data_IF_157736524643
#
_entry.id   IF_157736524643
#
_cell.length_a   1.000
_cell.length_b   1.000
_cell.length_c   1.000
_cell.angle_alpha   90.00
_cell.angle_beta   90.00
_cell.angle_gamma   90.00
#
_symmetry.space_group_name_H-M   'P 1'
#
loop_
_entity.id
_entity.type
_entity.pdbx_description
1 polymer ?
#
# COMPACT_ATOMS: atom_id res chain seq x y z
N UNK A 1 -48.50 38.49 -69.64
CA UNK A 1 -47.29 38.28 -69.84
C UNK A 1 -47.06 36.24 -70.12
N UNK A 2 -46.75 36.24 -71.56
CA UNK A 2 -46.65 34.70 -71.60
C UNK A 2 -45.21 34.53 -71.37
N UNK A 3 -44.37 33.49 -71.69
CA UNK A 3 -44.40 31.67 -71.98
C UNK A 3 -43.39 31.26 -71.28
N UNK A 4 -43.73 29.81 -71.22
CA UNK A 4 -43.40 28.45 -71.96
C UNK A 4 -42.24 28.10 -71.60
N UNK A 5 -42.12 26.37 -71.03
CA UNK A 5 -40.94 25.46 -70.49
C UNK A 5 -40.72 24.77 -72.12
N UNK A 6 -38.96 24.16 -71.94
CA UNK A 6 -38.84 22.88 -72.70
C UNK A 6 -38.68 21.57 -72.25
N UNK A 7 -39.31 20.80 -72.74
CA UNK A 7 -38.70 19.37 -73.34
C UNK A 7 -37.50 18.87 -72.93
N UNK A 8 -37.03 17.52 -73.40
CA UNK A 8 -37.34 16.71 -73.44
C UNK A 8 -36.34 15.40 -73.68
N UNK A 9 -36.19 13.79 -73.68
CA UNK A 9 -35.90 13.12 -73.21
C UNK A 9 -34.09 12.63 -73.17
N UNK A 10 -34.18 11.31 -72.56
CA UNK A 10 -33.43 10.17 -72.35
C UNK A 10 -32.18 9.76 -73.69
N UNK A 11 -31.47 9.26 -73.25
CA UNK A 11 -30.50 7.77 -73.92
C UNK A 11 -30.39 6.73 -73.02
N UNK A 12 -30.59 5.64 -73.52
CA UNK A 12 -30.03 4.45 -73.90
C UNK A 12 -28.89 3.66 -72.93
N UNK A 13 -29.73 2.21 -73.08
CA UNK A 13 -28.53 1.53 -72.36
C UNK A 13 -27.95 0.15 -73.34
N UNK A 14 -27.16 -0.72 -73.55
CA UNK A 14 -26.56 -1.54 -71.90
C UNK A 14 -25.72 -1.94 -72.77
N UNK A 15 -24.58 -2.58 -71.87
CA UNK A 15 -23.73 -3.56 -72.00
C UNK A 15 -22.96 -4.31 -70.55
N UNK A 16 -23.40 -5.91 -70.89
CA UNK A 16 -23.80 -6.81 -70.35
C UNK A 16 -22.14 -7.50 -69.85
N UNK A 17 -21.61 -8.15 -69.24
CA UNK A 17 -20.43 -8.80 -68.99
C UNK A 17 -19.65 -9.44 -68.31
N UNK A 18 -20.09 -10.46 -67.69
CA UNK A 18 -19.34 -11.64 -66.99
C UNK A 18 -19.33 -11.87 -65.68
N UNK A 19 -20.18 -12.91 -65.22
CA UNK A 19 -19.99 -13.70 -64.44
C UNK A 19 -18.86 -14.02 -63.15
N UNK A 20 -18.85 -14.39 -62.00
CA UNK A 20 -18.97 -15.22 -61.41
C UNK A 20 -19.41 -14.87 -59.97
N UNK A 21 -20.03 -15.74 -59.24
CA UNK A 21 -20.67 -16.09 -58.05
C UNK A 21 -19.91 -16.07 -56.91
N UNK A 22 -20.62 -16.28 -55.90
CA UNK A 22 -20.78 -16.26 -54.15
C UNK A 22 -21.19 -15.41 -53.80
N UNK A 23 -21.79 -15.58 -53.24
CA UNK A 23 -23.16 -14.49 -52.22
C UNK A 23 -24.40 -15.17 -51.67
N UNK A 24 -23.70 -16.01 -50.51
CA UNK A 24 -25.03 -17.11 -50.76
C UNK A 24 -24.02 -18.27 -49.45
N UNK A 25 -22.79 -17.81 -48.36
CA UNK A 25 -22.68 -18.41 -47.80
C UNK A 25 -21.48 -17.28 -46.76
N UNK A 26 -21.65 -16.06 -46.63
CA UNK A 26 -20.34 -15.43 -45.85
C UNK A 26 -21.28 -14.61 -44.88
N UNK A 27 -22.88 -14.99 -44.62
CA UNK A 27 -23.10 -14.52 -43.57
C UNK A 27 -23.50 -15.38 -42.07
N UNK A 28 -23.20 -16.55 -42.17
CA UNK A 28 -23.23 -17.51 -40.88
C UNK A 28 -21.29 -18.28 -40.92
N UNK A 29 -20.12 -17.37 -41.70
CA UNK A 29 -19.36 -17.52 -40.93
C UNK A 29 -18.69 -16.27 -39.87
N UNK A 30 -18.96 -15.71 -39.94
CA UNK A 30 -18.72 -14.55 -39.68
C UNK A 30 -19.75 -14.44 -37.89
N UNK A 31 -20.28 -15.47 -37.39
CA UNK A 31 -21.07 -15.63 -36.17
C UNK A 31 -19.87 -16.41 -34.88
N UNK A 32 -19.18 -17.38 -35.47
CA UNK A 32 -18.68 -18.19 -34.94
C UNK A 32 -17.12 -17.53 -34.51
N UNK A 33 -16.62 -16.46 -34.82
CA UNK A 33 -15.26 -15.85 -34.51
C UNK A 33 -14.93 -15.18 -33.56
N UNK A 34 -15.67 -14.32 -32.79
CA UNK A 34 -15.57 -13.80 -31.93
C UNK A 34 -15.54 -14.29 -30.21
N UNK A 35 -16.46 -15.65 -30.44
CA UNK A 35 -16.30 -15.93 -29.14
C UNK A 35 -14.57 -16.80 -28.98
N UNK A 36 -13.93 -16.15 -29.38
CA UNK A 36 -12.25 -16.64 -28.15
C UNK A 36 -12.30 -16.31 -26.66
N UNK A 37 -12.89 -16.97 -26.17
CA UNK A 37 -13.76 -17.18 -24.60
C UNK A 37 -12.25 -15.97 -24.01
N UNK A 38 -13.02 -14.61 -23.63
CA UNK A 38 -12.04 -14.02 -22.17
C UNK A 38 -12.73 -15.40 -21.24
N UNK A 39 -12.14 -16.63 -20.79
CA UNK A 39 -12.37 -16.96 -19.39
C UNK A 39 -12.16 -15.91 -18.68
N UNK A 40 -13.33 -15.21 -17.72
CA UNK A 40 -13.13 -15.16 -16.25
C UNK A 40 -12.25 -16.06 -15.55
N UNK A 41 -11.48 -16.24 -15.52
CA UNK A 41 -10.59 -17.14 -14.89
C UNK A 41 -11.10 -17.26 -13.51
N UNK A 42 -11.97 -18.25 -13.07
CA UNK A 42 -12.61 -18.08 -11.88
C UNK A 42 -11.73 -18.50 -11.03
N UNK A 43 -11.43 -17.84 -9.82
CA UNK A 43 -11.22 -17.59 -8.34
C UNK A 43 -10.28 -18.64 -8.39
N UNK A 44 -8.64 -19.10 -8.68
CA UNK A 44 -7.97 -20.47 -8.08
C UNK A 44 -8.13 -20.87 -6.91
N UNK A 45 -9.05 -20.90 -6.68
CA UNK A 45 -9.08 -21.25 -5.10
C UNK A 45 -8.96 -19.59 -3.80
N UNK A 46 -9.43 -19.82 -2.93
CA UNK A 46 -8.99 -18.88 -2.06
C UNK A 46 -7.41 -18.57 -1.55
N UNK A 47 -7.16 -16.85 -1.34
CA UNK A 47 -5.99 -16.63 -1.04
C UNK A 47 -5.25 -16.98 0.56
N UNK A 48 -4.39 -17.49 0.02
CA UNK A 48 -3.64 -17.85 1.31
C UNK A 48 -2.38 -17.53 1.58
N UNK A 49 -2.21 -16.33 2.86
CA UNK A 49 -1.05 -16.05 3.07
C UNK A 49 0.40 -16.78 3.31
N UNK A 50 1.20 -16.54 3.17
CA UNK A 50 2.23 -17.35 3.03
C UNK A 50 2.43 -18.11 4.46
N UNK A 51 2.01 -18.09 5.98
CA UNK A 51 1.96 -19.03 7.00
C UNK A 51 1.14 -20.22 7.05
N UNK A 52 -0.06 -19.86 5.92
CA UNK A 52 -0.67 -21.11 5.21
C UNK A 52 -0.44 -21.98 4.52
N UNK A 53 0.75 -21.49 3.44
CA UNK A 53 1.41 -22.16 2.41
C UNK A 53 2.44 -22.77 3.11
N UNK A 54 3.10 -22.60 4.41
CA UNK A 54 4.10 -23.10 4.85
C UNK A 54 3.69 -24.30 5.72
N UNK A 55 2.83 -23.90 6.19
CA UNK A 55 1.80 -25.50 6.50
C UNK A 55 1.52 -26.12 5.83
N UNK A 56 0.98 -25.98 4.57
CA UNK A 56 0.54 -27.05 3.56
C UNK A 56 1.83 -27.70 3.36
N UNK A 57 3.21 -26.95 2.97
CA UNK A 57 4.31 -27.79 2.87
C UNK A 57 4.91 -28.20 3.70
N UNK A 58 4.31 -28.72 5.20
CA UNK A 58 5.23 -29.56 6.36
C UNK A 58 5.92 -28.31 6.63
N UNK A 59 5.88 -26.92 6.75
CA UNK A 59 6.97 -26.38 7.40
C UNK A 59 8.41 -26.41 7.25
N UNK A 60 9.13 -27.04 6.12
CA UNK A 60 10.18 -27.75 5.26
C UNK A 60 11.10 -26.40 5.24
N UNK A 61 10.69 -24.91 5.23
CA UNK A 61 11.69 -24.04 4.99
C UNK A 61 11.95 -23.77 6.39
N UNK A 62 11.62 -24.13 7.83
CA UNK A 62 11.90 -24.17 9.18
C UNK A 62 12.40 -25.31 9.95
N UNK A 63 12.03 -26.66 9.33
CA UNK A 63 11.81 -28.00 9.97
C UNK A 63 13.42 -28.47 10.59
N UNK A 64 13.03 -28.44 11.75
CA UNK A 64 14.56 -28.91 12.72
C UNK A 64 15.14 -27.68 13.23
N UNK A 65 15.03 -26.87 12.75
CA UNK A 65 15.61 -25.38 13.41
C UNK A 65 15.36 -24.50 14.41
N UNK A 66 16.16 -23.95 15.56
CA UNK A 66 15.64 -22.59 16.02
C UNK A 66 15.49 -21.71 15.27
N UNK A 67 13.99 -21.26 15.64
CA UNK A 67 13.39 -20.35 15.03
C UNK A 67 12.92 -18.73 15.89
N UNK A 68 13.11 -17.77 15.45
CA UNK A 68 13.01 -16.65 15.78
C UNK A 68 11.67 -15.91 15.01
N UNK A 69 10.67 -15.30 15.60
CA UNK A 69 9.69 -14.99 14.95
C UNK A 69 9.67 -13.16 15.24
N UNK A 70 9.62 -12.66 14.24
CA UNK A 70 9.36 -11.03 13.83
C UNK A 70 7.96 -11.39 13.13
N UNK A 71 6.79 -10.67 14.58
CA UNK A 71 5.21 -10.48 14.11
C UNK A 71 4.87 -9.96 14.82
N UNK A 72 3.47 -9.61 14.48
CA UNK A 72 2.40 -9.18 15.52
C UNK A 72 0.85 -9.61 15.50
N UNK A 73 0.05 -8.87 16.00
CA UNK A 73 -1.40 -9.62 15.66
C UNK A 73 -1.53 -9.53 14.65
N UNK A 74 -1.35 -9.34 13.47
CA UNK A 74 -1.85 -9.73 12.09
C UNK A 74 -1.26 -10.81 11.30
N UNK A 75 -0.23 -11.36 12.44
CA UNK A 75 0.33 -12.37 11.85
C UNK A 75 -0.63 -13.43 12.05
N UNK A 76 -1.80 -14.07 11.21
CA UNK A 76 -2.73 -14.70 11.62
C UNK A 76 -2.26 -15.64 10.08
N UNK A 77 -3.28 -16.52 10.30
CA UNK A 77 -3.61 -17.81 9.26
C UNK A 77 -5.03 -17.27 8.47
N UNK A 78 -5.54 -17.29 7.31
CA UNK A 78 -6.62 -17.74 6.81
C UNK A 78 -8.00 -17.87 7.73
N UNK A 79 -7.47 -18.87 8.71
CA UNK A 79 -8.49 -19.40 9.51
C UNK A 79 -8.68 -18.44 10.89
N UNK A 80 -7.48 -17.43 11.09
CA UNK A 80 -7.36 -16.47 12.10
C UNK A 80 -7.05 -17.03 13.14
N UNK A 81 -6.10 -17.92 12.97
CA UNK A 81 -5.27 -19.00 13.68
C UNK A 81 -3.67 -18.01 14.18
N UNK A 82 -3.18 -17.65 15.16
CA UNK A 82 -1.64 -16.78 15.37
C UNK A 82 -0.93 -17.47 14.40
N UNK A 83 0.20 -17.05 13.81
CA UNK A 83 1.48 -17.52 13.19
C UNK A 83 1.91 -18.47 14.38
N UNK A 84 2.41 -17.49 15.80
CA UNK A 84 3.11 -17.87 17.25
C UNK A 84 2.32 -19.34 16.94
N UNK A 85 0.98 -19.28 17.45
CA UNK A 85 0.16 -20.62 17.76
C UNK A 85 0.58 -21.64 16.63
N UNK A 86 0.40 -21.66 15.67
CA UNK A 86 0.66 -22.45 14.33
C UNK A 86 1.94 -22.88 14.39
N UNK A 87 2.96 -22.06 14.32
CA UNK A 87 4.67 -22.58 14.15
C UNK A 87 4.93 -23.12 15.80
N UNK A 88 4.17 -22.64 17.03
CA UNK A 88 4.83 -23.14 18.03
C UNK A 88 4.28 -24.68 18.40
N UNK A 89 2.96 -24.84 18.11
CA UNK A 89 1.95 -26.18 18.06
C UNK A 89 2.68 -27.33 17.04
N UNK A 90 3.03 -26.53 15.57
CA UNK A 90 3.31 -27.95 14.80
C UNK A 90 4.11 -28.90 15.31
N UNK A 91 5.41 -29.07 16.01
CA UNK A 91 5.97 -29.23 16.58
C UNK A 91 6.88 -29.92 15.55
N UNK A 92 7.06 -29.34 14.36
CA UNK A 92 8.24 -29.03 13.13
C UNK A 92 9.44 -28.36 13.47
N UNK A 93 9.64 -27.45 14.17
CA UNK A 93 10.85 -26.34 14.26
C UNK A 93 10.89 -26.23 16.21
N UNK A 94 11.80 -25.48 17.02
CA UNK A 94 11.89 -25.07 18.15
C UNK A 94 11.45 -23.60 18.11
N UNK A 95 10.58 -22.64 17.68
CA UNK A 95 10.24 -21.43 18.43
C UNK A 95 10.75 -20.92 19.84
N UNK A 96 12.24 -20.27 19.42
CA UNK A 96 13.22 -19.82 20.64
C UNK A 96 12.90 -18.40 21.26
N UNK A 97 11.96 -17.64 20.54
CA UNK A 97 11.92 -15.90 20.32
C UNK A 97 11.51 -15.19 19.38
N UNK A 98 10.71 -14.30 20.15
CA UNK A 98 9.67 -13.48 19.51
C UNK A 98 10.20 -11.52 19.46
N UNK A 99 9.74 -11.06 18.13
CA UNK A 99 10.19 -9.81 18.01
C UNK A 99 9.04 -8.97 17.37
N UNK A 100 8.47 -8.01 18.10
CA UNK A 100 7.73 -7.45 18.28
C UNK A 100 8.20 -5.93 17.07
N UNK A 101 7.33 -5.47 16.57
CA UNK A 101 7.47 -4.04 16.07
C UNK A 101 6.68 -3.24 16.83
N UNK A 102 6.12 -2.02 16.71
CA UNK A 102 5.81 -0.71 17.02
C UNK A 102 4.53 -0.80 18.39
N UNK A 103 3.36 -1.81 17.87
CA UNK A 103 2.80 -1.94 18.49
C UNK A 103 2.02 -3.28 19.20
N UNK A 104 3.05 -3.94 19.51
CA UNK A 104 2.86 -5.54 20.77
C UNK A 104 2.91 -6.30 19.64
N UNK A 105 2.89 -7.45 20.48
CA UNK A 105 3.01 -8.94 19.87
C UNK A 105 1.81 -9.56 19.51
N UNK A 106 0.57 -9.41 20.48
CA UNK A 106 -0.82 -9.86 20.38
C UNK A 106 -1.97 -8.70 20.41
N UNK A 107 -1.68 -7.71 20.19
CA UNK A 107 -2.41 -6.75 19.56
C UNK A 107 -3.42 -5.81 21.15
N UNK A 108 -3.01 -6.18 21.93
CA UNK A 108 -3.84 -5.91 23.57
C UNK A 108 -3.16 -4.47 23.75
N UNK A 109 -2.22 -3.77 23.26
CA UNK A 109 -1.33 -2.65 23.62
C UNK A 109 -1.95 -1.61 22.29
N UNK A 110 -2.11 -0.32 22.84
CA UNK A 110 -2.06 0.83 22.43
C UNK A 110 -0.67 1.74 22.31
N UNK A 111 -0.04 0.98 23.46
CA UNK A 111 1.48 1.42 23.09
C UNK A 111 2.48 0.82 23.14
N UNK A 112 3.71 1.50 22.88
CA UNK A 112 5.24 0.48 22.67
C UNK A 112 5.09 -0.52 23.97
N UNK A 113 5.28 -1.87 23.83
CA UNK A 113 5.53 -2.75 24.88
C UNK A 113 7.04 -2.98 24.46
N UNK A 114 7.40 -2.68 26.15
CA UNK A 114 9.18 -3.53 26.16
C UNK A 114 8.49 -4.80 26.06
N UNK A 115 10.28 -5.20 26.03
CA UNK A 115 11.07 -6.50 26.30
C UNK A 115 9.80 -7.27 27.72
N UNK A 116 9.15 -8.87 27.05
CA UNK A 116 8.17 -9.16 28.09
C UNK A 116 8.64 -10.71 27.84
N UNK A 117 7.67 -11.36 28.30
CA UNK A 117 7.11 -13.00 27.87
C UNK A 117 5.87 -13.31 27.30
N UNK A 118 5.93 -13.74 26.58
CA UNK A 118 4.42 -14.26 25.81
C UNK A 118 3.75 -15.08 26.61
N UNK A 119 2.26 -14.68 27.41
CA UNK A 119 1.85 -15.56 28.68
C UNK A 119 1.70 -17.13 27.62
N UNK A 120 0.76 -17.33 26.53
CA UNK A 120 0.55 -18.29 26.13
C UNK A 120 1.81 -19.86 26.29
N UNK A 121 2.90 -18.91 25.29
CA UNK A 121 4.20 -19.95 24.77
C UNK A 121 5.32 -20.13 25.77
N UNK A 122 5.23 -18.91 26.72
CA UNK A 122 6.55 -19.17 27.67
C UNK A 122 7.45 -18.21 27.01
N UNK A 123 7.11 -17.77 25.85
CA UNK A 123 8.43 -17.09 24.98
C UNK A 123 8.70 -15.89 25.52
N UNK A 124 10.59 -15.52 25.49
CA UNK A 124 10.76 -14.41 25.31
C UNK A 124 10.16 -13.22 24.14
N UNK A 125 9.92 -12.20 24.58
CA UNK A 125 9.51 -10.81 23.23
C UNK A 125 10.52 -10.22 23.78
N UNK A 126 11.16 -9.55 22.56
CA UNK A 126 11.70 -8.91 22.33
C UNK A 126 11.23 -7.36 21.28
N UNK A 127 11.20 -6.29 21.97
CA UNK A 127 10.92 -4.82 21.31
C UNK A 127 11.67 -4.46 20.45
N UNK A 128 11.40 -4.49 19.20
CA UNK A 128 11.87 -3.66 17.81
C UNK A 128 11.44 -1.78 17.90
N UNK A 129 11.23 -1.55 18.67
CA UNK A 129 10.89 -0.47 18.73
C UNK A 129 11.06 0.74 19.88
N UNK A 130 11.61 2.10 19.51
CA UNK A 130 12.27 2.85 20.26
C UNK A 130 13.60 2.33 20.79
N UNK A 131 14.11 1.91 21.35
CA UNK A 131 15.41 1.99 21.31
C UNK A 131 16.19 1.55 20.42
N UNK A 132 16.05 0.28 20.17
CA UNK A 132 16.54 -0.69 19.33
C UNK A 132 14.88 -1.09 17.71
N UNK A 133 15.63 -0.47 16.57
CA UNK A 133 15.16 -1.12 15.47
C UNK A 133 15.07 -2.58 15.27
N UNK A 134 16.74 -2.64 15.34
CA UNK A 134 17.22 -3.66 14.70
C UNK A 134 17.47 -4.62 15.65
N UNK A 135 17.51 -6.19 15.45
CA UNK A 135 17.73 -6.75 16.43
C UNK A 135 19.33 -7.10 16.88
N UNK A 136 20.01 -6.88 17.89
CA UNK A 136 21.16 -7.05 18.35
C UNK A 136 21.69 -8.24 18.16
N UNK A 137 23.19 -8.51 17.51
CA UNK A 137 23.35 -10.19 18.02
C UNK A 137 23.62 -10.99 19.10
N UNK A 138 22.76 -10.70 20.26
CA UNK A 138 22.64 -11.14 21.41
C UNK A 138 20.99 -11.44 21.53
N UNK A 139 20.11 -11.24 20.62
CA UNK A 139 18.89 -11.39 20.64
C UNK A 139 18.93 -12.60 19.22
N UNK A 140 19.84 -12.70 18.99
CA UNK A 140 19.80 -13.29 17.89
C UNK A 140 20.73 -14.55 18.14
N UNK A 141 21.17 -14.78 19.24
CA UNK A 141 22.13 -15.87 19.70
C UNK A 141 21.11 -17.13 19.88
N UNK A 142 22.18 -18.55 19.33
CA UNK A 142 21.28 -19.53 19.03
C UNK A 142 19.67 -19.78 17.88
N UNK A 143 19.63 -18.82 17.37
CA UNK A 143 18.44 -18.72 16.33
C UNK A 143 19.09 -19.00 15.16
N UNK A 144 18.64 -20.04 14.62
CA UNK A 144 18.87 -20.57 12.82
C UNK A 144 18.41 -19.61 11.84
N UNK A 145 17.00 -19.36 11.98
CA UNK A 145 16.25 -19.15 11.44
C UNK A 145 15.19 -18.07 11.54
N UNK A 146 15.25 -16.20 11.06
CA UNK A 146 14.74 -15.55 11.21
C UNK A 146 13.63 -15.61 10.55
N UNK A 147 12.38 -15.28 10.70
CA UNK A 147 10.87 -15.48 10.54
C UNK A 147 10.68 -14.07 10.03
N UNK A 148 9.90 -13.34 9.22
CA UNK A 148 8.81 -12.48 9.25
C UNK A 148 7.14 -12.66 8.73
N UNK A 149 6.49 -12.06 9.93
CA UNK A 149 5.25 -12.53 9.21
C UNK A 149 3.78 -11.13 9.99
N UNK A 150 4.46 -10.21 8.91
CA UNK A 150 3.53 -9.01 9.30
C UNK A 150 2.24 -8.87 8.03
N UNK A 151 0.99 -8.33 8.37
CA UNK A 151 0.52 -7.77 7.51
C UNK A 151 0.67 -5.97 7.50
N UNK A 152 1.60 -5.49 6.58
CA UNK A 152 1.71 -3.99 5.80
C UNK A 152 0.58 -3.63 4.86
N UNK A 153 0.51 -2.52 4.82
CA UNK A 153 -0.23 -1.29 3.80
C UNK A 153 0.17 -0.80 2.65
N UNK A 154 1.42 -1.30 2.03
CA UNK A 154 1.47 -0.71 0.80
C UNK A 154 2.01 0.29 0.66
N UNK A 155 2.54 1.39 1.37
CA UNK A 155 3.12 2.73 1.80
C UNK A 155 4.73 2.23 2.61
N UNK A 156 5.03 3.54 2.10
CA UNK A 156 6.32 3.28 2.24
C UNK A 156 7.07 3.86 3.81
N UNK A 157 6.33 4.84 4.16
CA UNK A 157 6.34 5.38 5.74
C UNK A 157 5.54 4.81 6.41
N UNK A 158 5.18 3.57 6.18
CA UNK A 158 4.48 2.74 7.06
C UNK A 158 5.66 1.53 7.29
N UNK A 159 6.27 1.52 8.78
CA UNK A 159 7.25 1.20 9.42
C UNK A 159 7.71 -0.49 9.41
N UNK A 160 6.70 -1.50 9.02
CA UNK A 160 7.44 -2.77 8.88
C UNK A 160 7.95 -2.67 7.59
N UNK A 161 8.15 -2.49 6.73
CA UNK A 161 9.05 -2.60 5.90
C UNK A 161 10.64 -2.08 6.18
N UNK A 162 10.66 -1.13 6.87
CA UNK A 162 11.29 -0.64 7.30
C UNK A 162 12.26 -2.06 9.09
N UNK A 163 11.67 -2.46 9.22
CA UNK A 163 11.75 -3.35 10.18
C UNK A 163 12.31 -4.74 9.90
N UNK A 164 11.78 -5.02 8.56
CA UNK A 164 11.94 -6.03 7.84
C UNK A 164 13.15 -6.01 7.26
N UNK A 165 14.01 -4.81 6.79
CA UNK A 165 14.72 -4.45 6.04
C UNK A 165 16.06 -4.66 7.30
N UNK A 166 15.71 -3.74 8.60
CA UNK A 166 16.50 -4.03 9.69
C UNK A 166 16.77 -5.58 9.97
N UNK A 167 15.90 -6.10 10.25
CA UNK A 167 15.90 -7.78 10.29
C UNK A 167 16.84 -8.81 9.05
N UNK A 168 16.73 -8.34 8.50
CA UNK A 168 17.94 -8.79 7.08
C UNK A 168 18.94 -8.63 7.26
N UNK A 169 19.25 -7.40 7.45
CA UNK A 169 20.78 -7.07 7.60
C UNK A 169 20.92 -7.47 8.68
N UNK A 170 20.44 -7.33 10.14
CA UNK A 170 20.60 -8.48 11.13
C UNK A 170 21.45 -10.10 10.91
N UNK A 171 20.24 -10.30 9.57
CA UNK A 171 20.39 -11.60 9.58
C UNK A 171 21.78 -12.00 8.67
N UNK A 172 21.89 -11.16 8.10
CA UNK A 172 23.21 -11.05 6.95
C UNK A 172 24.40 -10.90 7.79
N UNK A 173 24.39 -10.06 8.91
CA UNK A 173 25.62 -9.51 9.85
C UNK A 173 25.87 -11.15 10.83
N UNK A 174 24.97 -12.15 11.10
CA UNK A 174 25.07 -12.76 11.78
C UNK A 174 25.02 -14.42 11.14
N UNK A 175 24.94 -14.78 9.46
CA UNK A 175 24.86 -15.57 8.97
C UNK A 175 23.73 -16.36 9.29
N UNK A 176 22.46 -16.02 9.68
CA UNK A 176 20.71 -16.80 9.59
C UNK A 176 20.22 -16.49 8.62
N UNK A 177 19.85 -18.09 8.29
CA UNK A 177 18.86 -17.56 7.26
C UNK A 177 17.28 -16.62 8.09
N UNK A 178 16.96 -15.74 6.69
CA UNK A 178 15.48 -15.20 6.59
C UNK A 178 14.67 -15.52 5.72
N UNK A 179 13.51 -16.22 6.30
CA UNK A 179 12.25 -16.01 5.63
C UNK A 179 11.30 -15.19 5.70
N UNK A 180 10.49 -14.68 4.99
CA UNK A 180 9.19 -13.89 4.88
C UNK A 180 8.12 -14.70 4.80
N UNK A 181 7.07 -15.35 5.46
CA UNK A 181 6.12 -15.42 5.15
C UNK A 181 5.29 -14.18 4.04
N UNK A 182 5.02 -14.65 2.99
CA UNK A 182 4.42 -13.00 2.18
C UNK A 182 3.13 -12.72 2.61
N UNK A 183 2.28 -11.65 2.45
CA UNK A 183 1.03 -11.36 2.28
C UNK A 183 0.54 -10.50 1.39
N UNK A 184 -0.41 -10.30 0.90
CA UNK A 184 -1.26 -9.35 0.22
C UNK A 184 -0.63 -7.81 0.34
N UNK A 185 -0.65 -7.37 -0.85
CA UNK A 185 -0.73 -5.73 -0.73
C UNK A 185 -2.07 -5.42 -0.48
N UNK A 186 -2.85 -4.93 0.47
CA UNK A 186 -3.68 -4.61 0.72
C UNK A 186 -4.82 -3.69 -0.09
N UNK A 187 -3.63 -2.81 -0.89
CA UNK A 187 -3.92 -1.60 -1.47
C UNK A 187 -3.37 -1.92 -2.95
N UNK A 188 -3.22 -3.34 -3.15
CA UNK A 188 -3.02 -4.01 -4.35
C UNK A 188 -1.64 -3.47 -5.30
N UNK A 189 -0.99 -4.09 -6.23
CA UNK A 189 0.65 -4.52 -6.36
C UNK A 189 0.31 -3.76 -8.04
N UNK A 190 -0.60 -3.48 -8.22
CA UNK A 190 -0.86 -2.49 -9.59
C UNK A 190 -0.42 -1.08 -10.01
N UNK A 191 -0.62 -0.41 -9.03
CA UNK A 191 -0.17 0.82 -8.94
C UNK A 191 0.44 1.37 -7.91
N UNK A 192 1.49 2.22 -8.76
CA UNK A 192 2.85 3.02 -8.14
C UNK A 192 2.95 4.57 -8.70
N UNK A 193 2.65 5.16 -7.00
CA UNK A 193 2.52 6.42 -6.85
C UNK A 193 3.64 7.26 -6.24
N UNK A 194 3.55 8.45 -6.14
CA UNK A 194 4.47 9.33 -5.32
C UNK A 194 5.95 9.27 -5.46
N UNK A 195 6.46 10.35 -4.63
CA UNK A 195 8.29 10.17 -4.77
C UNK A 195 9.35 9.79 -4.57
N UNK A 196 10.35 8.74 -5.50
CA UNK A 196 11.05 8.10 -5.03
C UNK A 196 12.31 9.14 -4.09
N UNK A 197 12.53 8.75 -2.83
CA UNK A 197 13.19 9.86 -2.44
C UNK A 197 14.77 9.89 -2.70
N UNK A 198 15.43 10.85 -2.86
CA UNK A 198 16.94 11.15 -3.06
C UNK A 198 17.70 10.98 -2.02
N UNK A 199 19.12 10.97 -1.92
CA UNK A 199 19.99 10.53 -1.11
C UNK A 199 19.56 11.86 0.30
N UNK A 200 20.22 10.97 0.74
CA UNK A 200 19.63 12.37 2.22
C UNK A 200 18.36 12.17 3.05
N UNK A 201 17.48 11.90 1.81
CA UNK A 201 15.81 11.61 2.36
C UNK A 201 15.23 10.16 2.60
N UNK A 202 16.51 9.08 2.70
CA UNK A 202 16.05 7.81 2.66
C UNK A 202 17.28 7.43 3.67
N UNK A 203 17.12 6.54 4.71
CA UNK A 203 17.78 5.69 5.40
C UNK A 203 17.33 5.22 6.66
N UNK A 204 16.18 6.01 7.00
CA UNK A 204 15.70 5.80 8.12
C UNK A 204 14.83 5.37 8.00
N UNK A 205 13.69 4.67 9.38
CA UNK A 205 12.67 3.60 9.67
C UNK A 205 11.57 3.67 8.49
N UNK A 206 10.94 5.31 8.50
CA UNK A 206 10.26 5.56 7.43
C UNK A 206 10.25 5.93 6.07
N UNK A 207 11.60 5.78 5.97
CA UNK A 207 12.31 5.73 4.31
C UNK A 207 13.46 4.93 3.92
N UNK A 208 13.33 3.73 4.38
CA UNK A 208 14.66 2.61 4.50
C UNK A 208 15.19 2.60 3.65
N UNK A 209 14.86 2.80 2.13
CA UNK A 209 15.12 2.95 0.68
C UNK A 209 14.63 3.54 -0.23
N UNK A 210 15.53 4.21 -1.70
CA UNK A 210 14.97 4.86 -2.04
C UNK A 210 13.63 3.82 -3.07
N UNK A 211 12.21 3.62 -2.64
CA UNK A 211 11.21 3.27 -3.25
C UNK A 211 9.96 3.99 -3.37
N UNK A 212 9.10 4.59 -4.36
CA UNK A 212 7.69 5.59 -4.22
C UNK A 212 7.05 5.02 -2.78
N UNK A 213 6.33 6.61 -2.81
CA UNK A 213 5.25 6.33 -1.75
C UNK A 213 4.30 5.24 -1.12
N UNK A 214 3.59 5.13 -2.97
CA UNK A 214 2.93 3.57 -3.03
C UNK A 214 4.16 2.56 -4.04
N UNK A 215 4.43 1.97 -3.24
CA UNK A 215 5.47 1.14 -3.66
C UNK A 215 4.10 0.12 -4.95
N UNK A 216 3.61 -0.68 -4.46
CA UNK A 216 2.64 -1.85 -5.01
C UNK A 216 3.77 -3.39 -5.32
N UNK A 217 4.19 -3.15 -4.08
CA UNK A 217 4.88 -4.35 -4.11
C UNK A 217 4.40 -5.25 -2.62
N UNK A 218 4.25 -6.53 -2.63
CA UNK A 218 3.98 -6.79 -0.90
C UNK A 218 5.18 -7.26 -0.20
N UNK A 219 5.42 -7.89 0.99
CA UNK A 219 6.26 -7.64 1.82
C UNK A 219 8.10 -8.73 1.13
N UNK A 220 7.18 -9.73 0.71
CA UNK A 220 8.20 -10.72 -0.14
C UNK A 220 9.14 -9.89 -1.08
N UNK A 221 8.22 -9.17 -2.46
CA UNK A 221 8.61 -9.12 -3.04
C UNK A 221 9.77 -7.75 -2.77
N UNK A 222 9.08 -6.97 -2.04
CA UNK A 222 10.12 -6.18 -1.19
C UNK A 222 11.81 -6.53 -0.67
N UNK A 223 11.28 -7.89 -0.15
CA UNK A 223 12.79 -8.39 0.53
C UNK A 223 13.55 -8.86 -0.33
N UNK A 224 12.98 -9.58 -1.62
CA UNK A 224 13.74 -9.37 -2.94
C UNK A 224 14.39 -8.38 -3.31
N UNK A 225 13.44 -7.04 -3.83
CA UNK A 225 14.54 -5.81 -3.95
C UNK A 225 15.39 -5.36 -3.20
N UNK A 226 14.85 -5.89 -1.26
CA UNK A 226 16.06 -5.17 -0.71
C UNK A 226 17.38 -6.18 -0.76
N UNK A 227 17.20 -7.46 -0.67
CA UNK A 227 18.51 -8.32 -0.95
C UNK A 227 19.42 -7.97 -2.16
N UNK A 228 18.49 -8.38 -3.46
CA UNK A 228 19.35 -8.48 -4.60
C UNK A 228 20.03 -6.68 -5.45
N UNK A 229 19.31 -5.71 -5.35
CA UNK A 229 19.17 -4.21 -6.07
C UNK A 229 19.63 -3.52 -4.54
N UNK A 230 19.44 -3.36 -3.49
CA UNK A 230 20.11 -2.83 -2.20
C UNK A 230 20.89 -3.61 -1.31
N UNK A 231 21.14 -4.81 -2.08
CA UNK A 231 22.21 -5.69 -1.29
C UNK A 231 22.43 -5.59 -0.09
N UNK A 232 21.34 -6.00 0.46
CA UNK A 232 21.42 -6.57 2.00
C UNK A 232 22.45 -7.92 1.89
N UNK A 233 22.54 -8.79 1.21
CA UNK A 233 23.10 -10.19 1.32
C UNK A 233 23.15 -10.96 2.51
N UNK A 234 21.56 -11.12 2.53
CA UNK A 234 21.39 -11.94 3.69
C UNK A 234 20.49 -13.49 2.85
N UNK A 235 21.29 -14.55 3.56
CA UNK A 235 20.45 -15.62 2.91
C UNK A 235 18.68 -16.04 2.93
N UNK A 236 18.37 -15.58 1.83
CA UNK A 236 16.68 -15.18 2.19
C UNK A 236 15.73 -15.97 0.72
N UNK A 237 14.82 -16.57 2.61
CA UNK A 237 13.59 -17.61 1.39
C UNK A 237 12.25 -16.76 1.19
N UNK A 238 11.54 -16.66 0.40
CA UNK A 238 10.43 -16.09 0.35
C UNK A 238 9.12 -16.75 0.19
N UNK A 239 8.03 -17.02 1.09
CA UNK A 239 7.07 -18.21 1.41
C UNK A 239 5.79 -17.52 0.41
N UNK A 240 5.97 -17.77 -0.70
CA UNK A 240 4.79 -16.88 -1.58
C UNK A 240 3.48 -17.32 -1.06
N UNK A 241 2.58 -16.12 -1.42
CA UNK A 241 1.18 -15.89 -1.29
C UNK A 241 0.59 -16.79 -2.54
N UNK A 242 -0.56 -17.60 -2.14
CA UNK A 242 -0.92 -18.40 -3.03
C UNK A 242 -2.47 -17.34 -3.35
N UNK A 243 -2.77 -17.77 -5.16
CA UNK A 243 -4.13 -17.07 -5.75
C UNK A 243 -4.49 -15.44 -5.45
N UNK A 244 -3.21 -15.13 -5.04
CA UNK A 244 -3.68 -13.58 -4.66
C UNK A 244 -3.22 -12.87 -6.21
N UNK A 245 -3.63 -12.19 -7.15
CA UNK A 245 -3.48 -11.51 -8.08
C UNK A 245 -2.97 -10.28 -7.75
N UNK A 246 -2.12 -9.34 -8.83
CA UNK A 246 -2.11 -7.96 -8.33
C UNK A 246 -3.05 -6.80 -8.16
N UNK A 247 -4.14 -7.21 -9.11
CA UNK A 247 -5.36 -6.20 -9.01
C UNK A 247 -6.32 -6.76 -7.88
N UNK A 248 -5.75 -7.35 -7.02
CA UNK A 248 -6.73 -7.64 -5.70
C UNK A 248 -6.53 -6.60 -4.66
N UNK A 249 -7.32 -5.74 -4.33
CA UNK A 249 -7.36 -5.35 -3.17
C UNK A 249 -7.72 -6.20 -1.87
N UNK A 250 -7.35 -5.76 -0.74
CA UNK A 250 -8.01 -6.45 0.38
C UNK A 250 -9.38 -6.99 0.73
N UNK A 251 -9.99 -6.50 0.22
CA UNK A 251 -11.21 -6.89 0.54
C UNK A 251 -11.65 -8.20 -0.46
N UNK A 252 -10.94 -8.25 -1.25
CA UNK A 252 -10.94 -9.25 -2.45
C UNK A 252 -10.46 -10.34 -2.10
N UNK A 253 -9.53 -10.69 -1.28
CA UNK A 253 -8.87 -11.71 -0.58
C UNK A 253 -9.48 -12.90 0.15
N UNK A 254 -11.02 -12.61 0.47
CA UNK A 254 -11.36 -13.06 1.60
C UNK A 254 -10.48 -13.32 2.92
N UNK A 255 -9.76 -12.83 3.02
CA UNK A 255 -8.99 -12.59 4.38
C UNK A 255 -9.73 -11.90 5.27
N UNK A 256 -9.57 -11.86 7.08
CA UNK A 256 -9.63 -11.20 7.96
C UNK A 256 -8.59 -10.16 7.96
N UNK A 257 -9.63 -8.46 8.38
CA UNK A 257 -8.82 -7.72 8.20
C UNK A 257 -8.93 -7.47 9.70
N UNK A 258 -7.15 -7.34 10.06
CA UNK A 258 -6.98 -6.95 11.59
C UNK A 258 -6.22 -5.67 10.93
N UNK A 259 -6.65 -4.70 12.21
CA UNK A 259 -5.94 -3.15 11.92
C UNK A 259 -4.58 -3.82 12.37
N UNK A 260 -3.63 -3.11 11.17
CA UNK A 260 -2.21 -2.82 11.25
C UNK A 260 -1.56 -2.22 12.14
N UNK A 261 -2.22 -1.00 13.09
CA UNK A 261 -2.13 -0.67 13.42
C UNK A 261 -3.77 0.08 14.72
N UNK A 262 -3.48 0.55 15.85
CA UNK A 262 -4.61 1.15 16.29
C UNK A 262 -5.29 2.32 15.58
N UNK A 263 -4.31 2.90 14.59
CA UNK A 263 -4.94 4.21 13.88
C UNK A 263 -4.97 3.25 12.31
N UNK A 264 -4.13 2.31 12.02
CA UNK A 264 -5.40 1.41 10.77
C UNK A 264 -6.36 1.18 10.47
N UNK A 265 -7.68 1.64 10.66
CA UNK A 265 -8.85 1.05 11.41
C UNK A 265 -9.65 0.15 9.66
N UNK A 266 -9.18 0.85 8.74
CA UNK A 266 -10.07 0.40 7.68
C UNK A 266 -9.63 0.26 6.27
N UNK A 267 -9.88 -0.49 5.15
CA UNK A 267 -8.79 -0.78 3.95
C UNK A 267 -9.24 0.86 3.16
N UNK A 268 -10.22 1.57 3.70
CA UNK A 268 -10.55 3.13 2.98
C UNK A 268 -9.75 4.17 3.50
N UNK A 269 -9.14 3.88 4.54
CA UNK A 269 -7.77 4.77 5.64
C UNK A 269 -6.72 4.10 4.84
N UNK A 270 -6.19 2.88 4.52
CA UNK A 270 -5.03 2.26 3.86
C UNK A 270 -5.01 2.91 2.48
N UNK A 271 -6.26 2.89 1.86
CA UNK A 271 -5.89 3.19 0.07
C UNK A 271 -5.84 4.96 0.54
N UNK A 272 -6.34 6.05 1.19
CA UNK A 272 -6.08 7.44 0.88
C UNK A 272 -4.69 7.78 2.20
N UNK A 273 -3.79 6.31 2.91
CA UNK A 273 -2.60 6.84 3.08
C UNK A 273 -1.88 7.00 2.88
N UNK A 274 -1.13 6.67 1.44
CA UNK A 274 0.33 6.90 0.88
C UNK A 274 -0.01 8.49 0.33
N UNK A 275 -1.29 9.11 0.19
CA UNK A 275 -1.23 10.34 -0.30
C UNK A 275 -1.40 10.94 1.22
N UNK A 276 -2.76 10.96 1.63
CA UNK A 276 -3.26 11.57 2.38
C UNK A 276 -2.63 11.59 4.29
N UNK A 277 -1.87 10.15 4.22
CA UNK A 277 -1.00 10.03 5.13
C UNK A 277 0.33 11.26 5.91
N UNK A 278 0.71 11.63 4.46
CA UNK A 278 1.68 12.68 4.70
C UNK A 278 1.00 14.11 5.89
N UNK A 279 0.07 14.32 5.80
CA UNK A 279 -0.77 15.20 6.53
C UNK A 279 -0.65 14.92 8.00
N UNK A 280 0.06 13.72 9.14
CA UNK A 280 0.47 13.54 10.22
C UNK A 280 1.80 14.11 10.33
N UNK A 281 2.54 14.92 9.27
CA UNK A 281 3.85 15.93 9.55
C UNK A 281 3.53 17.33 9.32
N UNK A 282 1.97 17.38 9.42
CA UNK A 282 1.72 19.03 9.78
C UNK A 282 1.02 19.31 10.85
N UNK A 283 0.43 20.69 10.93
CA UNK A 283 0.07 20.77 12.44
C UNK A 283 -1.65 20.40 12.33
N UNK A 284 -1.99 19.80 11.10
CA UNK A 284 -3.26 19.18 11.43
C UNK A 284 -3.03 17.77 11.90
N UNK A 285 -4.80 18.01 12.55
CA UNK A 285 -5.12 16.48 13.05
C UNK A 285 -5.48 15.16 11.86
N UNK A 286 -4.87 14.33 11.72
CA UNK A 286 -5.30 13.12 11.26
C UNK A 286 -6.38 12.43 11.98
N UNK A 287 -7.55 12.85 12.41
CA UNK A 287 -8.43 12.26 13.62
C UNK A 287 -8.47 10.80 14.23
N UNK A 288 -6.57 10.46 14.78
CA UNK A 288 -6.34 9.83 15.54
C UNK A 288 -7.26 9.43 16.62
N UNK A 289 -7.69 8.16 17.21
CA UNK A 289 -8.28 8.17 18.41
C UNK A 289 -9.74 8.20 17.91
N UNK A 290 -10.23 8.55 17.08
CA UNK A 290 -11.98 8.70 16.41
C UNK A 290 -11.75 7.18 15.61
N UNK A 291 -13.24 6.82 15.19
CA UNK A 291 -13.78 5.94 14.10
C UNK A 291 -12.79 5.36 12.86
N UNK A 292 -12.24 6.91 12.29
CA UNK A 292 -11.94 7.31 11.00
C UNK A 292 -10.88 7.83 10.75
N UNK A 293 -10.07 7.79 11.71
CA UNK A 293 -8.52 7.75 11.13
C UNK A 293 -8.41 7.87 9.84
N UNK A 294 -7.18 9.16 9.53
CA UNK A 294 -7.01 8.52 7.68
C UNK A 294 -7.63 8.85 7.29
N UNK A 295 -9.31 9.36 7.53
CA UNK A 295 -10.47 9.76 6.46
C UNK A 295 -11.05 10.77 6.61
N UNK A 296 -10.16 11.58 7.81
CA UNK A 296 -10.85 12.97 8.45
C UNK A 296 -9.52 13.53 8.87
N UNK A 297 -9.48 14.95 8.34
CA UNK A 297 -7.96 15.81 8.70
C UNK A 297 -8.67 17.10 9.15
N UNK A 298 -8.32 17.89 9.75
CA UNK A 298 -8.82 19.00 10.43
C UNK A 298 -7.94 19.24 11.79
N UNK A 299 -8.23 20.42 12.15
CA UNK A 299 -8.03 21.63 13.12
C UNK A 299 -8.69 22.94 13.80
N UNK A 300 -9.06 22.81 14.95
CA UNK A 300 -9.41 23.90 15.68
C UNK A 300 -9.76 25.15 14.98
N UNK A 301 -8.97 25.70 14.12
CA UNK A 301 -8.35 26.72 13.97
C UNK A 301 -8.97 26.80 12.21
N UNK A 302 -9.09 25.67 11.33
CA UNK A 302 -9.95 25.47 10.13
C UNK A 302 -11.24 25.77 9.99
N UNK A 303 -11.34 26.15 8.94
CA UNK A 303 -12.56 26.19 8.01
C UNK A 303 -13.19 25.16 7.64
N UNK A 304 -13.70 23.86 7.67
CA UNK A 304 -13.90 22.71 6.98
C UNK A 304 -14.77 23.16 6.13
N UNK A 305 -15.90 23.87 5.98
CA UNK A 305 -16.81 24.02 4.32
C UNK A 305 -15.75 25.32 3.59
N UNK A 306 -15.17 25.82 4.04
CA UNK A 306 -14.54 26.84 2.66
C UNK A 306 -12.99 25.81 2.05
N UNK A 307 -12.78 25.07 2.89
CA UNK A 307 -11.62 24.17 2.47
C UNK A 307 -12.30 22.82 1.65
N UNK A 308 -13.22 22.55 1.43
CA UNK A 308 -14.14 21.22 0.75
C UNK A 308 -14.37 22.39 -0.12
N UNK A 309 -15.06 23.73 -0.11
CA UNK A 309 -15.53 24.43 -1.25
C UNK A 309 -14.29 24.74 -2.24
N UNK A 310 -13.05 24.43 -1.95
CA UNK A 310 -11.87 25.10 -2.67
C UNK A 310 -11.62 23.51 -3.45
N UNK A 311 -12.05 22.39 -2.44
CA UNK A 311 -11.14 20.92 -3.18
C UNK A 311 -12.13 20.49 -4.28
N UNK A 312 -13.92 21.12 -3.73
CA UNK A 312 -14.74 20.88 -4.96
C UNK A 312 -14.81 21.25 -6.48
N UNK A 313 -14.12 22.28 -6.45
CA UNK A 313 -13.41 22.45 -8.09
C UNK A 313 -12.21 22.35 -8.48
N UNK A 314 -11.27 21.32 -7.93
CA UNK A 314 -10.30 20.73 -8.25
C UNK A 314 -10.78 19.31 -8.74
N UNK A 315 -9.76 18.71 -9.54
CA UNK A 315 -10.10 17.62 -10.21
C UNK A 315 -9.11 16.91 -9.63
N UNK A 316 -10.00 15.80 -8.41
CA UNK A 316 -9.38 14.66 -7.99
C UNK A 316 -10.51 13.61 -8.22
N UNK A 317 -9.89 12.63 -9.28
CA UNK A 317 -10.79 11.65 -9.75
C UNK A 317 -11.39 10.48 -8.67
N UNK A 318 -11.94 9.79 -8.45
CA UNK A 318 -12.39 9.34 -7.19
C UNK A 318 -12.53 9.18 -5.74
N UNK A 319 -12.33 10.52 -5.58
CA UNK A 319 -12.70 11.17 -3.95
C UNK A 319 -13.64 12.11 -4.26
N UNK A 320 -14.05 12.69 -3.43
CA UNK A 320 -14.87 13.76 -2.40
C UNK A 320 -14.61 14.13 -0.98
N UNK A 321 -14.51 15.33 -1.32
CA UNK A 321 -14.07 16.05 0.40
C UNK A 321 -15.34 16.52 0.75
N UNK A 322 -15.68 16.45 1.92
CA UNK A 322 -16.95 16.67 2.55
C UNK A 322 -16.59 17.28 3.74
N UNK A 323 -17.07 18.61 4.20
CA UNK A 323 -16.90 19.76 5.18
C UNK A 323 -16.88 18.14 6.37
N UNK A 324 -16.29 18.34 7.74
CA UNK A 324 -16.78 17.61 8.87
C UNK A 324 -16.44 18.36 10.13
N UNK A 325 -16.84 17.64 11.52
CA UNK A 325 -16.10 18.23 12.59
C UNK A 325 -15.71 16.38 13.46
N UNK A 326 -14.63 16.85 14.14
CA UNK A 326 -14.54 15.58 14.84
C UNK A 326 -13.40 16.13 16.46
N UNK A 327 -13.56 15.52 17.48
CA UNK A 327 -12.62 15.26 18.57
C UNK A 327 -11.57 14.19 18.43
N UNK A 328 -10.60 14.95 17.83
CA UNK A 328 -9.02 13.28 18.59
C UNK A 328 -8.91 13.02 19.61
N UNK A 329 -8.70 12.09 20.27
CA UNK A 329 -8.43 11.18 21.49
C UNK A 329 -7.40 10.56 21.85
N UNK A 330 -6.47 10.31 20.74
CA UNK A 330 -5.33 9.77 21.07
C UNK A 330 -4.34 10.62 21.73
N UNK A 331 -3.49 9.95 22.39
CA UNK A 331 -2.45 10.47 23.32
C UNK A 331 -1.16 10.72 22.14
N UNK A 332 -0.77 12.03 22.61
CA UNK A 332 0.63 12.62 21.97
C UNK A 332 0.05 12.86 20.63
N UNK A 333 -1.04 13.25 20.01
CA UNK A 333 -1.53 13.52 18.94
C UNK A 333 -2.16 15.23 18.87
N UNK A 334 -2.19 15.75 17.81
CA UNK A 334 -2.71 17.26 17.80
C UNK A 334 -3.80 17.58 18.15
N UNK A 335 -4.00 18.25 18.83
CA UNK A 335 -5.79 18.77 19.43
C UNK A 335 -6.33 18.02 19.89
N UNK A 336 -5.58 16.69 20.68
CA UNK A 336 -7.08 15.79 21.44
C UNK A 336 -7.53 16.65 22.82
N UNK A 337 -8.84 16.18 22.41
CA UNK A 337 -10.22 16.41 23.24
C UNK A 337 -10.69 17.87 22.79
N UNK A 338 -9.73 18.51 21.66
CA UNK A 338 -10.22 20.05 21.04
C UNK A 338 -11.37 19.68 19.91
N UNK A 339 -12.04 20.03 19.55
CA UNK A 339 -13.20 19.77 18.09
C UNK A 339 -12.32 20.61 17.52
N UNK A 340 -12.15 19.66 16.09
CA UNK A 340 -11.50 20.10 14.76
C UNK A 340 -12.26 20.41 14.01
N UNK A 341 -12.52 21.61 12.65
CA UNK A 341 -13.05 21.46 11.94
C UNK A 341 -12.59 21.14 10.55
N UNK A 342 -12.91 20.73 9.50
CA UNK A 342 -12.07 20.05 8.67
C UNK A 342 -12.66 19.62 7.77
N UNK A 343 -11.95 18.33 6.93
CA UNK A 343 -12.79 17.57 5.74
C UNK A 343 -12.58 16.22 6.23
N UNK A 344 -13.94 15.17 5.88
CA UNK A 344 -13.33 13.76 5.05
C UNK A 344 -12.66 14.07 4.03
N UNK A 345 -12.59 12.84 3.69
CA UNK A 345 -12.08 11.89 2.48
C UNK A 345 -12.88 11.09 2.35
N UNK A 346 -13.79 10.85 1.21
CA UNK A 346 -14.94 10.00 0.86
C UNK A 346 -14.31 9.27 -0.45
N UNK A 347 -14.00 8.10 -0.46
CA UNK A 347 -13.25 7.36 -1.62
C UNK A 347 -14.69 7.33 -2.52
N UNK A 348 -15.04 7.53 -3.83
CA UNK A 348 -16.12 7.40 -4.54
C UNK A 348 -15.99 6.74 -5.82
N UNK A 349 -14.60 6.33 -5.79
CA UNK A 349 -14.04 5.14 -6.90
C UNK A 349 -12.57 4.73 -6.77
N UNK A 350 -12.50 4.07 -6.45
CA UNK A 350 -10.86 3.54 -6.08
C UNK A 350 -9.99 3.46 -7.20
N UNK A 351 -10.70 2.62 -8.52
CA UNK A 351 -10.21 2.37 -9.61
C UNK A 351 -8.97 3.83 -10.19
N UNK A 352 -10.48 5.04 -10.17
CA UNK A 352 -9.71 5.92 -10.90
C UNK A 352 -9.04 7.01 -9.84
N UNK A 353 -9.19 6.91 -8.46
CA UNK A 353 -8.31 7.37 -7.54
C UNK A 353 -6.63 7.71 -7.57
N UNK A 354 -6.14 8.62 -7.68
CA UNK A 354 -4.66 8.64 -7.78
C UNK A 354 -4.43 9.21 -6.02
N UNK A 355 -4.25 8.62 -4.82
CA UNK A 355 -4.37 9.05 -3.49
C UNK A 355 -3.04 9.99 -2.96
N UNK A 356 -2.21 9.85 -3.96
CA UNK A 356 -0.86 11.13 -3.92
C UNK A 356 -1.46 12.42 -4.62
N UNK A 357 -2.40 12.42 -5.50
CA UNK A 357 -2.61 13.50 -6.04
C UNK A 357 -3.97 14.42 -5.21
N UNK A 358 -4.78 13.14 -4.74
CA UNK A 358 -5.97 14.06 -3.80
C UNK A 358 -5.25 14.41 -2.36
N UNK A 359 -4.27 13.95 -2.00
CA UNK A 359 -3.51 14.58 -0.76
C UNK A 359 -2.84 15.99 -1.20
N UNK A 360 -2.12 15.96 -2.17
CA UNK A 360 -1.32 17.25 -2.61
C UNK A 360 -2.26 18.44 -2.31
N UNK A 361 -3.50 17.91 -3.29
CA UNK A 361 -4.61 18.74 -3.84
C UNK A 361 -5.21 19.23 -1.91
N UNK A 362 -5.65 18.57 -1.31
CA UNK A 362 -5.79 18.57 0.08
C UNK A 362 -4.76 19.54 0.83
N UNK A 363 -3.30 19.33 0.98
CA UNK A 363 -2.66 19.71 1.86
C UNK A 363 -2.73 21.61 1.19
N UNK A 364 -2.73 21.93 -0.24
CA UNK A 364 -2.40 23.05 -1.13
C UNK A 364 -4.16 23.24 -0.48
N UNK A 365 -4.79 22.99 -0.59
CA UNK A 365 -6.34 24.00 -0.43
C UNK A 365 -6.11 24.38 1.39
N UNK A 366 -5.92 23.59 2.41
CA UNK A 366 -5.39 23.76 3.59
C UNK A 366 -4.66 24.72 3.75
N UNK A 367 -3.47 24.91 3.28
CA UNK A 367 -2.86 26.13 3.03
C UNK A 367 -3.42 27.29 2.50
N UNK A 368 -4.09 27.45 1.72
CA UNK A 368 -4.25 28.33 0.65
C UNK A 368 -5.56 29.30 1.93
N UNK A 369 -6.45 28.41 2.66
CA UNK A 369 -7.07 29.08 3.30
C UNK A 369 -6.83 29.37 4.93
N UNK A 370 -5.63 29.03 4.81
CA UNK A 370 -5.11 28.54 6.55
C UNK A 370 -3.60 29.47 6.34
N UNK A 371 -2.74 30.38 5.30
CA UNK A 371 -1.39 30.33 4.97
C UNK A 371 -0.95 30.77 6.48
N UNK A 372 -1.73 31.73 7.37
CA UNK A 372 -0.50 31.92 8.15
C UNK A 372 -0.01 31.22 9.59
N UNK A 373 -1.64 29.87 9.53
CA UNK A 373 -1.40 28.89 10.36
C UNK A 373 -1.14 27.49 9.81
N UNK A 374 -1.32 27.29 8.96
CA UNK A 374 -0.86 25.94 8.30
C UNK A 374 0.36 25.59 8.23
N UNK A 375 1.00 24.32 8.72
CA UNK A 375 2.68 24.58 8.53
C UNK A 375 3.13 22.71 8.47
N UNK A 376 4.10 22.42 7.27
CA UNK A 376 4.55 21.01 7.72
C UNK A 376 5.73 21.07 9.14
N UNK A 377 6.00 20.27 9.27
CA UNK A 377 7.23 19.91 9.99
C UNK A 377 8.22 19.10 9.47
N UNK A 378 9.51 18.78 10.00
CA UNK A 378 10.59 18.81 9.34
C UNK A 378 10.50 17.07 8.82
N UNK A 379 9.22 16.03 9.24
CA UNK A 379 8.72 14.68 8.97
C UNK A 379 8.12 14.97 7.70
N UNK A 380 7.73 15.84 7.02
CA UNK A 380 7.36 15.85 5.94
C UNK A 380 8.21 15.25 4.89
N UNK A 381 9.40 15.97 4.53
CA UNK A 381 10.35 15.74 3.55
C UNK A 381 10.48 14.11 3.57
N UNK A 382 10.36 13.49 5.02
CA UNK A 382 10.25 11.86 4.69
C UNK A 382 9.25 11.12 4.09
N UNK A 383 8.30 11.32 4.44
CA UNK A 383 6.90 10.63 4.52
C UNK A 383 6.69 11.13 2.62
N UNK A 384 6.52 12.76 2.19
CA UNK A 384 6.59 12.73 0.70
C UNK A 384 7.71 12.00 -0.04
N UNK A 385 9.02 12.00 0.12
CA UNK A 385 10.02 11.71 -0.28
C UNK A 385 10.57 12.70 -0.87
N UNK A 386 10.66 13.64 -0.70
CA UNK A 386 10.67 15.41 -1.76
C UNK A 386 10.50 16.33 -0.92
N UNK A 387 12.20 16.63 -0.84
CA UNK A 387 12.69 17.95 -0.52
C UNK A 387 11.64 19.10 -0.51
N UNK A 388 11.54 19.54 -1.76
CA UNK A 388 10.59 20.46 -2.19
C UNK A 388 9.10 20.91 -2.20
N UNK A 389 8.68 19.01 -1.93
CA UNK A 389 7.23 19.48 -2.53
C UNK A 389 6.53 20.41 -1.30
N UNK A 390 6.78 20.73 -0.03
CA UNK A 390 6.22 21.32 0.83
C UNK A 390 6.16 23.16 0.70
N UNK A 391 7.47 23.67 -0.32
CA UNK A 391 7.98 24.82 -0.89
C UNK A 391 6.66 25.16 -2.35
N UNK A 392 7.03 23.71 -3.13
CA UNK A 392 6.79 24.04 -4.63
C UNK A 392 5.02 24.25 -3.94
N UNK A 393 4.55 23.14 -3.20
CA UNK A 393 2.42 23.26 -3.23
C UNK A 393 2.08 24.86 -2.12
N UNK A 394 2.69 24.87 -1.08
CA UNK A 394 2.39 26.11 -0.12
C UNK A 394 2.80 27.14 -0.54
N UNK A 395 4.17 27.38 -0.97
CA UNK A 395 4.65 29.19 -1.18
C UNK A 395 4.53 29.38 -2.74
N UNK A 396 5.15 28.28 -3.32
CA UNK A 396 5.01 28.90 -4.71
C UNK A 396 3.38 28.68 -5.41
N UNK A 397 2.38 27.40 -4.53
CA UNK A 397 1.49 27.31 -5.35
C UNK A 397 1.27 26.79 -6.51
N UNK A 398 2.44 25.79 -6.76
CA UNK A 398 2.73 24.85 -8.27
C UNK A 398 1.31 23.53 -8.35
N UNK A 399 1.16 23.92 -8.97
CA UNK A 399 0.00 22.74 -9.28
C UNK A 399 -0.20 21.18 -8.65
N UNK A 400 -0.66 20.75 -8.23
CA UNK A 400 0.00 18.98 -8.05
C UNK A 400 0.20 18.77 -9.25
N UNK A 401 -0.40 18.33 -10.16
CA UNK A 401 -0.09 17.73 -11.64
C UNK A 401 1.52 18.08 -12.21
N UNK A 402 1.86 19.36 -11.80
CA UNK A 402 3.33 19.52 -11.95
C UNK A 402 4.64 18.78 -10.63
N UNK A 403 3.93 19.31 -10.07
CA UNK A 403 5.24 17.74 -8.78
C UNK A 403 4.89 16.42 -9.13
N UNK A 404 3.79 16.12 -9.53
CA UNK A 404 3.87 14.67 -9.64
C UNK A 404 5.00 14.39 -10.86
N UNK A 405 4.85 15.13 -12.14
CA UNK A 405 5.24 15.12 -13.48
C UNK A 405 6.70 14.96 -12.88
N UNK A 406 7.19 15.88 -12.09
CA UNK A 406 8.31 15.96 -11.76
C UNK A 406 8.93 14.21 -11.03
N UNK A 407 8.14 14.04 -10.88
CA UNK A 407 8.62 12.93 -9.68
C UNK A 407 8.80 11.10 -11.08
N UNK A 408 7.95 11.40 -12.11
CA UNK A 408 7.77 10.46 -13.14
C UNK A 408 8.94 9.91 -13.84
N UNK A 409 10.12 10.64 -13.91
CA UNK A 409 11.45 9.71 -14.56
C UNK A 409 12.52 8.50 -13.39
N UNK A 410 12.29 9.14 -11.96
CA UNK A 410 12.35 8.30 -10.65
C UNK A 410 11.33 6.91 -10.92
N UNK A 411 10.09 7.54 -10.72
CA UNK A 411 8.85 6.15 -10.36
C UNK A 411 9.35 5.22 -11.84
N UNK A 412 9.19 5.67 -13.15
CA UNK A 412 9.46 4.85 -14.07
C UNK A 412 10.83 4.01 -14.01
N UNK A 413 11.78 4.70 -13.66
CA UNK A 413 13.50 3.77 -13.10
C UNK A 413 13.03 2.78 -11.94
N UNK A 414 12.27 3.15 -11.06
CA UNK A 414 11.63 2.34 -9.77
C UNK A 414 11.18 1.28 -10.80
N UNK A 415 9.75 1.35 -11.60
CA UNK A 415 9.17 0.36 -11.94
C UNK A 415 9.61 -0.56 -13.12
N UNK A 416 10.91 -0.25 -13.54
CA UNK A 416 11.79 -1.15 -14.29
C UNK A 416 12.99 -1.97 -13.19
N UNK A 417 13.28 -1.70 -12.36
CA UNK A 417 13.68 -2.18 -11.06
C UNK A 417 13.01 -3.22 -10.55
N UNK A 418 11.58 -2.70 -10.10
CA UNK A 418 11.12 -4.07 -10.00
C UNK A 418 10.44 -5.04 -10.04
N UNK A 419 10.09 -4.65 -11.61
CA UNK A 419 10.01 -6.36 -12.40
C UNK A 419 10.65 -6.89 -12.21
N UNK A 420 11.74 -7.22 -12.08
CA UNK A 420 12.96 -8.38 -11.77
C UNK A 420 12.59 -9.17 -10.39
N UNK A 421 11.78 -8.48 -9.64
CA UNK A 421 11.61 -9.06 -8.39
C UNK A 421 10.09 -9.39 -7.92
N UNK A 422 9.20 -8.94 -9.10
CA UNK A 422 7.86 -9.43 -9.07
C UNK A 422 7.84 -11.11 -8.95
N UNK A 423 6.73 -11.55 -7.78
CA UNK A 423 6.47 -12.88 -8.19
C UNK A 423 4.67 -13.25 -8.51
N UNK A 424 4.17 -12.28 -8.60
CA UNK A 424 2.79 -12.15 -8.62
C UNK A 424 2.20 -11.44 -10.37
N UNK A 425 1.59 -11.74 -10.81
CA UNK A 425 0.83 -11.41 -12.17
C UNK A 425 -0.64 -10.61 -11.77
#
# INVERSE_FOLDING_TARGET
MMTISPFKHTPVRPHTGIFVGIALAVVLIFGTLLMSGFSEEEPAGPVLPGIDVLAERGFDSIAGKRVGLVTNHTGITRSGASTIDTIHGSGKCTLVALFSPEHGIRGTADESVASSVDKKTGLPIYSLYGQSYKPSKAMLRGIEVLVFDIQDIGTRFYTYIGTMALCMRAAAETGIKFVVLDRPNPIGGVKVEGAVPENGVWGGITSIYPIPTRHGMTAGELALLFNGHFKIGCTLEVVPVKNWKRSMYFDQTGLTWLNPSPNMKTLNGAILYPGLGVTETTNASVARGTDKPFEMYGAPFFDGKRIADNLSKRSTPGIQFKPCTFTPTAPYHPYRYQLCSGVQAEITDRETLDSIAAGLHMLQAMYEIHPDRFMAYEGFVNETGDRYTWNLLAWQKLAPEKIIAAWQPRLESFKRVREKYLLYK
#
